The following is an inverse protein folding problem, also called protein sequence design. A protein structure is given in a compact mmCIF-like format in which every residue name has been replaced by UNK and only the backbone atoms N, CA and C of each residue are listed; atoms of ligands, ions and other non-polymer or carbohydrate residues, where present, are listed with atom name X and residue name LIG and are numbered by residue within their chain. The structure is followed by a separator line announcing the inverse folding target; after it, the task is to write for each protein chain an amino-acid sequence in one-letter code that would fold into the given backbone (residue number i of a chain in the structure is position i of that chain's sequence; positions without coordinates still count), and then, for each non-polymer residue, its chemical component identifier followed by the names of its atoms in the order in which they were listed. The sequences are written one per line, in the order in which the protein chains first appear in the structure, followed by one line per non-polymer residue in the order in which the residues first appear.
data_IF_930804526726
#
_entry.id   IF_930804526726
#
_cell.length_a   1.000
_cell.length_b   1.000
_cell.length_c   1.000
_cell.angle_alpha   90.00
_cell.angle_beta   90.00
_cell.angle_gamma   90.00
#
_symmetry.space_group_name_H-M   'P 1'
#
loop_
_entity.id
_entity.type
_entity.pdbx_description
1 polymer ?
#
# COMPACT_ATOMS: atom_id res chain seq x y z
N UNK A 1 -2.76 -35.07 4.54
CA UNK A 1 -2.85 -34.50 3.64
C UNK A 1 -4.26 -33.77 3.47
N UNK A 2 -3.73 -32.80 3.16
CA UNK A 2 -2.65 -31.96 1.93
C UNK A 2 -3.45 -31.35 1.14
N UNK A 3 -3.43 -29.86 1.36
CA UNK A 3 -4.52 -28.88 0.25
C UNK A 3 -3.89 -28.38 -0.65
N UNK A 4 -3.98 -28.52 -1.48
CA UNK A 4 -3.99 -28.49 -2.89
C UNK A 4 -4.32 -26.90 -3.68
N UNK A 5 -3.38 -25.93 -4.23
CA UNK A 5 -4.12 -24.35 -4.52
C UNK A 5 -3.80 -24.47 -5.46
N UNK A 6 -4.81 -24.69 -6.52
CA UNK A 6 -4.52 -24.88 -8.02
C UNK A 6 -3.98 -23.19 -8.92
N UNK A 7 -4.81 -22.59 -8.19
CA UNK A 7 -4.50 -21.11 -8.94
C UNK A 7 -5.76 -20.42 -7.92
N UNK A 8 -5.93 -19.16 -7.99
CA UNK A 8 -6.41 -18.37 -6.71
C UNK A 8 -8.07 -18.64 -6.19
N UNK A 9 -8.56 -18.79 -7.08
CA UNK A 9 -9.76 -18.68 -7.02
C UNK A 9 -10.95 -19.83 -6.49
N UNK A 10 -10.57 -21.19 -6.21
CA UNK A 10 -10.94 -21.76 -6.17
C UNK A 10 -11.07 -22.75 -5.08
N UNK A 11 -11.82 -22.22 -3.58
CA UNK A 11 -12.11 -23.21 -2.59
C UNK A 11 -13.47 -23.10 -2.03
N UNK A 12 -14.02 -24.80 -2.01
CA UNK A 12 -15.16 -25.32 -0.92
C UNK A 12 -15.22 -25.76 0.13
N UNK A 13 -16.08 -24.74 1.08
CA UNK A 13 -16.20 -25.48 2.27
C UNK A 13 -15.67 -26.44 3.15
N UNK A 14 -15.51 -26.58 4.39
CA UNK A 14 -16.69 -26.66 5.71
C UNK A 14 -16.18 -26.36 6.64
N UNK A 15 -16.85 -25.75 7.89
CA UNK A 15 -17.01 -25.00 9.05
C UNK A 15 -15.92 -23.94 10.32
N UNK A 16 -16.80 -22.88 9.96
CA UNK A 16 -16.77 -22.04 10.95
C UNK A 16 -16.00 -20.38 10.83
N UNK A 17 -15.91 -20.14 9.45
CA UNK A 17 -15.75 -18.68 9.10
C UNK A 17 -17.10 -18.05 8.46
N UNK A 18 -17.70 -16.93 8.63
CA UNK A 18 -18.66 -16.87 7.74
C UNK A 18 -19.18 -15.55 6.92
N UNK A 19 -18.29 -15.55 5.87
CA UNK A 19 -18.10 -14.59 5.04
C UNK A 19 -17.53 -15.29 3.88
N UNK A 20 -18.23 -16.04 2.64
CA UNK A 20 -18.22 -15.86 1.45
C UNK A 20 -18.36 -15.07 0.96
N UNK A 21 -18.49 -13.88 0.56
CA UNK A 21 -18.67 -13.10 -0.49
C UNK A 21 -18.47 -13.22 -1.82
N UNK A 22 -19.77 -13.86 -2.38
CA UNK A 22 -19.92 -14.08 -4.24
C UNK A 22 -20.57 -13.35 -4.46
N UNK A 23 -21.23 -11.65 -4.91
CA UNK A 23 -22.16 -10.84 -5.23
C UNK A 23 -21.86 -10.02 -6.34
N UNK A 24 -21.56 -9.99 -7.85
CA UNK A 24 -22.29 -9.11 -8.79
C UNK A 24 -20.83 -8.71 -9.47
N UNK A 25 -20.89 -8.14 -10.67
CA UNK A 25 -19.98 -7.61 -11.26
C UNK A 25 -20.60 -6.06 -10.61
N UNK A 26 -19.64 -5.94 -9.59
CA UNK A 26 -19.38 -4.75 -8.90
C UNK A 26 -18.49 -4.04 -9.74
N UNK A 27 -19.24 -3.03 -10.43
CA UNK A 27 -18.16 -2.08 -10.84
C UNK A 27 -17.11 -1.56 -10.26
N UNK A 28 -15.92 -1.94 -11.19
CA UNK A 28 -14.52 -2.22 -10.53
C UNK A 28 -13.96 -0.92 -9.29
N UNK A 29 -14.79 -1.00 -8.31
CA UNK A 29 -14.80 -0.32 -6.81
C UNK A 29 -13.53 -0.66 -6.38
N UNK A 30 -12.29 0.89 -6.78
CA UNK A 30 -10.97 0.54 -6.12
C UNK A 30 -10.99 0.34 -4.57
N UNK A 31 -10.42 -0.55 -4.13
CA UNK A 31 -10.20 -0.70 -2.57
C UNK A 31 -9.24 0.70 -2.43
N UNK A 32 -9.92 1.14 -1.43
CA UNK A 32 -9.12 2.60 -0.40
C UNK A 32 -8.17 2.28 0.03
N UNK A 33 -6.68 0.98 -0.34
CA UNK A 33 -5.72 0.86 1.00
C UNK A 33 -4.87 1.95 1.69
N UNK A 34 -5.02 3.14 1.34
CA UNK A 34 -4.79 4.34 2.18
C UNK A 34 -5.71 4.91 3.05
N UNK A 35 -6.89 4.28 2.84
CA UNK A 35 -7.80 5.23 3.81
C UNK A 35 -8.29 3.89 4.93
N UNK A 36 -8.28 2.52 4.53
CA UNK A 36 -8.50 1.22 5.22
C UNK A 36 -6.75 0.66 6.27
N UNK A 37 -5.63 1.37 5.86
CA UNK A 37 -4.86 1.79 6.51
C UNK A 37 -4.05 -0.17 5.92
N UNK A 38 -4.58 -0.66 5.17
CA UNK A 38 -3.67 -1.45 4.79
C UNK A 38 -2.37 -1.24 3.86
N UNK A 39 -2.25 -0.17 3.63
CA UNK A 39 -0.92 -0.08 2.74
C UNK A 39 0.34 -0.34 3.00
N UNK A 40 1.37 -0.71 2.58
CA UNK A 40 2.70 -1.10 3.10
C UNK A 40 3.24 0.35 2.83
N UNK A 41 3.30 1.65 3.13
CA UNK A 41 4.54 2.85 2.59
C UNK A 41 5.17 3.12 3.68
N UNK A 42 6.26 3.35 3.90
CA UNK A 42 7.00 4.09 4.67
C UNK A 42 6.37 5.16 5.67
N UNK A 43 6.75 5.21 6.83
CA UNK A 43 5.67 6.18 8.29
C UNK A 43 6.07 7.69 7.44
N UNK A 44 7.29 7.94 6.62
CA UNK A 44 7.62 9.12 6.04
C UNK A 44 7.26 9.20 4.95
N UNK A 45 6.41 8.74 3.97
CA UNK A 45 5.80 8.28 2.91
C UNK A 45 4.11 8.72 3.47
N UNK A 46 3.82 9.73 2.00
CA UNK A 46 2.24 9.57 1.36
C UNK A 46 1.91 8.40 0.47
N UNK A 47 0.32 7.90 0.96
CA UNK A 47 -0.33 6.56 0.58
C UNK A 47 -1.30 7.38 -0.93
N UNK A 48 -0.99 7.26 -1.86
CA UNK A 48 -1.83 8.32 -2.82
C UNK A 48 -2.66 6.85 -3.42
N UNK A 49 -3.87 6.90 -2.89
CA UNK A 49 -4.92 5.54 -4.32
C UNK A 49 -5.11 5.98 -5.14
N UNK A 50 -4.87 4.66 -5.94
CA UNK A 50 -5.17 4.86 -8.06
C UNK A 50 -6.07 3.58 -8.38
N UNK A 51 -6.69 3.72 -9.24
CA UNK A 51 -7.21 2.51 -9.57
C UNK A 51 -6.32 1.59 -9.42
N UNK A 52 -7.18 0.10 -9.22
CA UNK A 52 -6.47 -0.92 -8.64
C UNK A 52 -5.50 -1.32 -8.07
N UNK A 53 -4.74 -0.18 -7.18
CA UNK A 53 -3.77 0.03 -6.00
C UNK A 53 -3.27 1.19 -5.80
N UNK A 54 -2.26 1.38 -5.07
CA UNK A 54 -2.03 2.88 -4.46
C UNK A 54 -0.11 2.92 -4.89
N UNK A 55 0.21 4.06 -4.77
CA UNK A 55 1.36 4.80 -4.49
C UNK A 55 1.69 4.97 -3.10
N UNK A 56 3.38 5.12 -2.75
CA UNK A 56 4.16 5.27 -1.79
C UNK A 56 4.96 6.84 -2.25
N UNK A 57 4.74 7.70 -1.93
CA UNK A 57 5.53 8.90 -2.36
C UNK A 57 5.98 10.02 -1.13
N UNK A 58 7.61 9.51 -0.75
CA UNK A 58 8.41 9.80 -0.16
C UNK A 58 7.71 11.39 0.59
N UNK A 59 7.23 11.85 2.08
CA UNK A 59 7.33 13.47 2.17
C UNK A 59 8.27 14.07 1.78
N UNK A 60 7.67 15.36 1.46
CA UNK A 60 8.83 16.78 1.51
C UNK A 60 9.96 16.81 2.11
N UNK A 61 11.20 16.56 1.85
CA UNK A 61 12.64 16.69 3.20
C UNK A 61 12.76 15.17 3.06
N UNK A 62 12.50 14.01 2.37
CA UNK A 62 12.71 12.81 2.28
C UNK A 62 12.42 12.35 1.01
N UNK A 63 13.78 11.29 0.65
CA UNK A 63 13.78 10.75 -0.79
C UNK A 63 14.30 9.16 -0.51
N UNK A 64 13.69 8.29 -1.64
CA UNK A 64 13.48 7.26 -1.49
C UNK A 64 12.32 6.12 -2.70
N UNK A 65 12.50 4.88 -2.47
CA UNK A 65 10.99 4.50 -3.38
C UNK A 65 9.52 4.40 -2.44
N UNK A 66 9.20 5.46 -1.77
CA UNK A 66 8.09 5.41 -0.54
C UNK A 66 7.73 4.41 -0.14
N UNK A 67 8.30 3.08 0.15
CA UNK A 67 8.42 2.08 0.80
C UNK A 67 9.86 2.52 1.72
N UNK A 68 10.81 2.67 1.33
CA UNK A 68 11.53 3.13 2.29
C UNK A 68 12.05 4.89 2.09
N UNK A 69 12.00 5.72 2.94
CA UNK A 69 12.25 7.08 2.74
C UNK A 69 13.25 7.49 3.51
N UNK A 70 14.49 7.97 3.13
CA UNK A 70 15.64 8.50 4.07
C UNK A 70 15.52 9.87 4.02
N UNK A 71 15.65 10.80 5.23
CA UNK A 71 15.67 12.01 5.31
C UNK A 71 16.67 12.70 4.44
N UNK A 72 16.38 13.95 3.53
CA UNK A 72 17.56 14.57 2.97
C UNK A 72 17.71 15.39 3.61
N UNK A 73 19.41 15.21 4.14
CA UNK A 73 19.92 16.58 4.38
C UNK A 73 20.20 17.59 3.94
N UNK A 74 19.38 18.27 3.62
CA UNK A 74 18.87 19.79 3.04
C UNK A 74 20.74 20.32 3.01
N UNK A 75 21.00 20.52 4.28
CA UNK A 75 22.30 20.74 4.93
C UNK A 75 23.88 20.41 4.65
N UNK A 76 23.39 18.95 3.74
CA UNK A 76 24.93 18.65 3.26
C UNK A 76 25.19 18.61 1.98
N UNK A 77 24.13 19.39 1.03
CA UNK A 77 24.21 19.96 -0.41
C UNK A 77 24.03 21.41 -0.55
N UNK A 78 24.37 21.93 0.98
CA UNK A 78 24.32 23.99 0.59
C UNK A 78 25.29 24.47 1.05
N UNK A 79 26.01 25.37 0.27
CA UNK A 79 26.47 26.39 0.06
C UNK A 79 25.90 27.99 -0.60
N UNK A 80 25.10 28.28 0.64
CA UNK A 80 24.20 29.36 1.16
C UNK A 80 22.19 29.11 0.68
N UNK A 81 22.07 28.57 1.83
CA UNK A 81 20.23 28.53 1.75
C UNK A 81 19.40 28.27 2.92
N UNK A 82 20.72 28.57 4.13
CA UNK A 82 19.76 28.78 5.31
C UNK A 82 18.87 27.59 6.02
N UNK A 83 19.63 26.94 6.81
CA UNK A 83 19.28 25.80 7.96
C UNK A 83 18.75 26.67 8.98
N UNK A 84 17.38 26.80 9.43
CA UNK A 84 16.88 27.11 10.52
C UNK A 84 16.01 26.36 11.45
#
# INVERSE_FOLDING_TARGET
MGIACFSRDVCLFILLINTCRVMGNVGLADVDECAEGSDDCHIDALCQNTPKSYNCICKPGYKGDGKECEDVDECENDYNGGCV
#
